data_IF_357888536191
#
_entry.id   IF_357888536191
#
_cell.length_a   1.000
_cell.length_b   1.000
_cell.length_c   1.000
_cell.angle_alpha   90.00
_cell.angle_beta   90.00
_cell.angle_gamma   90.00
#
_symmetry.space_group_name_H-M   'P 1'
#
loop_
_entity.id
_entity.type
_entity.pdbx_description
1 polymer ?
#
# COMPACT_ATOMS: atom_id res chain seq x y z
N UNK A 1 -0.45 23.08 -41.15
CA UNK A 1 -1.40 22.87 -40.33
C UNK A 1 -1.89 21.57 -39.28
N UNK A 2 -1.68 21.24 -38.10
CA UNK A 2 -1.63 20.49 -37.81
C UNK A 2 -0.72 20.42 -36.23
N UNK A 3 -1.28 21.41 -35.09
CA UNK A 3 -1.05 21.42 -33.94
C UNK A 3 -0.88 20.17 -33.16
N UNK A 4 0.04 20.33 -31.90
CA UNK A 4 0.45 19.81 -30.78
C UNK A 4 1.77 18.66 -30.02
N UNK A 5 2.50 19.51 -30.26
CA UNK A 5 3.31 19.33 -28.95
C UNK A 5 2.94 19.92 -27.54
N UNK A 6 3.34 19.76 -26.30
CA UNK A 6 4.19 18.10 -25.76
C UNK A 6 4.02 17.76 -25.17
N UNK A 7 4.78 16.71 -24.54
CA UNK A 7 4.69 15.87 -23.52
C UNK A 7 4.53 16.02 -22.12
N UNK A 8 3.74 15.10 -21.27
CA UNK A 8 4.25 14.75 -19.78
C UNK A 8 5.01 13.98 -19.43
N UNK A 9 6.40 13.41 -19.58
CA UNK A 9 6.94 13.25 -18.58
C UNK A 9 6.62 12.85 -17.44
N UNK A 10 5.70 11.96 -16.56
CA UNK A 10 5.02 12.30 -15.42
C UNK A 10 6.21 12.63 -14.82
N UNK A 11 5.27 14.05 -14.08
CA UNK A 11 6.38 14.61 -13.35
C UNK A 11 5.54 14.94 -12.06
N UNK A 12 5.96 13.48 -11.41
CA UNK A 12 5.75 13.09 -10.05
C UNK A 12 7.33 12.07 -10.08
N UNK A 13 8.18 13.13 -9.74
CA UNK A 13 9.63 12.91 -9.13
C UNK A 13 9.57 11.54 -8.45
N UNK A 14 9.77 10.43 -9.31
CA UNK A 14 10.53 8.97 -8.37
C UNK A 14 11.87 9.67 -8.66
N UNK A 15 12.69 9.84 -8.02
CA UNK A 15 13.97 10.27 -8.12
C UNK A 15 13.90 9.02 -6.14
N UNK A 16 14.37 8.29 -7.17
CA UNK A 16 15.12 7.06 -6.43
C UNK A 16 13.60 6.23 -5.19
N UNK A 17 12.89 5.23 -6.06
CA UNK A 17 12.29 3.97 -5.83
C UNK A 17 13.65 3.41 -6.08
N UNK A 18 14.68 3.33 -5.26
CA UNK A 18 15.40 1.87 -4.67
C UNK A 18 14.43 0.90 -4.36
N UNK A 19 13.89 0.11 -4.94
CA UNK A 19 13.67 -1.35 -4.67
C UNK A 19 14.13 -1.68 -2.67
N UNK A 20 13.43 -1.02 -1.97
CA UNK A 20 13.31 -1.19 -0.28
C UNK A 20 13.09 -2.05 -0.39
N UNK A 21 13.67 -3.27 -0.35
CA UNK A 21 12.93 -4.74 0.10
C UNK A 21 12.24 -4.70 1.83
N UNK A 22 12.62 -3.53 2.28
CA UNK A 22 12.30 -3.47 3.13
C UNK A 22 10.60 -3.03 3.64
N UNK A 23 10.09 -3.35 2.62
CA UNK A 23 8.03 -3.00 2.63
C UNK A 23 7.92 -3.83 1.34
N UNK A 24 6.98 -4.98 1.29
CA UNK A 24 6.38 -5.34 0.13
C UNK A 24 5.07 -6.24 0.43
N UNK A 25 4.14 -5.95 -0.49
CA UNK A 25 2.53 -6.30 -0.39
C UNK A 25 2.83 -8.39 -1.26
N UNK A 26 2.27 -9.15 -0.36
CA UNK A 26 2.12 -10.32 -0.96
C UNK A 26 0.52 -11.01 -0.76
N UNK A 27 0.16 -11.44 -1.62
CA UNK A 27 -0.14 -11.21 -3.09
C UNK A 27 -0.24 -9.66 -3.40
N UNK A 28 0.16 -9.61 -4.65
CA UNK A 28 0.38 -8.20 -5.41
C UNK A 28 -1.62 -8.10 -5.63
N UNK A 29 -1.92 -9.25 -6.02
CA UNK A 29 -3.71 -9.91 -6.57
C UNK A 29 -3.88 -10.14 -5.60
N UNK A 30 -5.37 -9.99 -4.89
CA UNK A 30 -6.21 -10.88 -4.05
C UNK A 30 -7.29 -10.70 -4.44
N UNK A 31 -8.44 -12.04 -3.89
CA UNK A 31 -9.99 -12.38 -4.30
C UNK A 31 -10.14 -12.32 -2.78
N UNK A 32 -11.00 -11.67 -2.34
CA UNK A 32 -11.55 -12.31 -1.00
C UNK A 32 -13.25 -12.79 -1.39
N UNK A 33 -12.90 -13.79 -2.03
CA UNK A 33 -14.33 -14.85 -2.47
C UNK A 33 -14.57 -15.98 -0.78
N UNK A 34 -13.84 -15.85 0.12
CA UNK A 34 -13.63 -16.56 0.59
C UNK A 34 -13.64 -18.34 0.75
N UNK A 35 -12.44 -18.61 -0.32
CA UNK A 35 -12.21 -19.98 -1.15
C UNK A 35 -11.26 -20.37 -0.49
N UNK A 36 -10.54 -19.53 0.60
CA UNK A 36 -9.31 -20.37 1.18
C UNK A 36 -8.32 -19.90 0.44
N UNK A 37 -8.08 -19.32 -0.63
CA UNK A 37 -6.99 -18.90 -1.76
C UNK A 37 -7.30 -17.38 -1.48
N UNK A 38 -5.78 -16.98 -1.56
CA UNK A 38 -5.49 -15.32 -1.73
C UNK A 38 -6.99 -13.92 -1.25
N UNK A 39 -7.37 -14.50 0.14
CA UNK A 39 -8.45 -13.66 0.64
C UNK A 39 -8.23 -12.83 1.10
N UNK A 40 -6.60 -12.65 1.32
CA UNK A 40 -6.45 -11.48 2.02
C UNK A 40 -4.82 -11.12 1.33
N UNK A 41 -4.72 -9.66 1.11
CA UNK A 41 -3.42 -8.94 1.26
C UNK A 41 -2.44 -8.97 2.15
N UNK A 42 -1.61 -9.20 2.03
CA UNK A 42 -0.51 -8.87 3.26
C UNK A 42 0.85 -7.93 3.16
N UNK A 43 0.70 -6.83 4.10
CA UNK A 43 2.01 -5.76 3.80
C UNK A 43 2.98 -6.42 4.65
N UNK A 44 4.35 -7.20 3.99
CA UNK A 44 5.19 -7.43 5.07
C UNK A 44 6.09 -6.40 4.95
N UNK A 45 6.79 -6.59 6.06
CA UNK A 45 7.90 -5.35 6.36
C UNK A 45 8.85 -5.80 7.38
N UNK A 46 10.05 -5.57 6.82
CA UNK A 46 11.71 -5.55 7.75
C UNK A 46 12.40 -4.45 7.66
N UNK A 47 12.85 -4.17 8.46
CA UNK A 47 13.64 -3.14 8.77
C UNK A 47 15.31 -3.56 9.58
N UNK A 48 15.71 -2.49 9.64
CA UNK A 48 17.44 -3.01 10.48
C UNK A 48 17.35 -2.71 11.30
N UNK A 49 16.34 -1.45 12.15
CA UNK A 49 16.56 -1.40 14.10
C UNK A 49 15.30 -1.59 14.34
N UNK A 50 14.64 -1.77 15.42
CA UNK A 50 13.53 -1.60 16.31
C UNK A 50 13.24 -0.40 16.72
N UNK A 51 12.00 -0.02 16.70
CA UNK A 51 11.83 1.87 17.44
C UNK A 51 10.84 2.90 15.92
N UNK A 52 10.48 1.98 14.87
CA UNK A 52 10.21 2.60 13.88
C UNK A 52 8.13 2.72 13.99
N UNK A 53 7.99 3.91 13.91
CA UNK A 53 6.54 4.28 13.62
C UNK A 53 6.01 3.70 12.46
N UNK A 54 5.08 3.43 12.37
CA UNK A 54 4.29 3.28 10.91
C UNK A 54 2.78 3.57 11.04
N UNK A 55 2.41 4.07 9.78
CA UNK A 55 0.98 4.53 9.73
C UNK A 55 0.97 3.62 7.88
N UNK A 56 -0.17 3.20 8.22
CA UNK A 56 -0.85 2.16 6.93
C UNK A 56 -1.94 2.97 6.35
N UNK A 57 -1.98 3.46 4.80
CA UNK A 57 -3.86 4.10 4.76
C UNK A 57 -3.94 3.20 2.99
N UNK A 58 -4.74 2.87 2.61
CA UNK A 58 -5.11 2.37 1.69
C UNK A 58 -6.46 3.31 0.99
N UNK A 59 -5.75 3.43 -0.29
CA UNK A 59 -6.61 4.16 -1.22
C UNK A 59 -7.31 3.76 -2.46
N UNK A 60 -8.24 4.04 -2.48
CA UNK A 60 -8.64 3.02 -4.27
C UNK A 60 -8.38 4.29 -5.50
N UNK A 61 -8.30 3.54 -6.54
CA UNK A 61 -8.04 4.12 -7.68
C UNK A 61 -8.49 5.79 -8.15
N UNK A 62 -9.70 6.28 -7.48
CA UNK A 62 -9.96 7.78 -7.47
C UNK A 62 -9.57 8.46 -6.24
N UNK A 63 -7.73 7.71 -5.35
CA UNK A 63 -7.69 8.64 -4.14
C UNK A 63 -8.73 8.50 -2.91
N UNK A 64 -9.44 7.98 -3.01
CA UNK A 64 -10.50 8.20 -1.84
C UNK A 64 -9.94 7.54 -0.71
N UNK A 65 -10.16 7.30 0.22
CA UNK A 65 -9.58 6.45 1.80
C UNK A 65 -10.33 5.31 1.78
N UNK A 66 -10.11 4.31 1.30
CA UNK A 66 -10.93 3.21 1.57
C UNK A 66 -10.51 2.20 3.00
N UNK A 67 -9.47 2.09 3.50
CA UNK A 67 -8.99 1.57 5.00
C UNK A 67 -7.88 2.05 5.49
N UNK A 68 -7.77 2.76 6.63
CA UNK A 68 -6.17 2.41 7.40
C UNK A 68 -5.98 1.19 8.51
N UNK A 69 -5.11 0.43 7.94
CA UNK A 69 -4.41 -0.35 8.75
C UNK A 69 -4.36 -0.40 10.14
N UNK A 70 -3.46 0.84 9.67
CA UNK A 70 -2.56 0.86 11.52
C UNK A 70 -2.35 2.52 11.11
N UNK A 71 -2.58 2.98 12.65
CA UNK A 71 -1.95 4.13 12.65
C UNK A 71 -1.01 4.61 13.35
N UNK A 72 0.08 4.73 13.44
CA UNK A 72 1.19 5.05 14.21
C UNK A 72 1.88 4.09 15.15
N UNK A 73 2.06 2.81 14.36
CA UNK A 73 1.98 1.21 15.38
C UNK A 73 3.42 1.59 15.79
N UNK A 74 3.77 0.73 16.97
CA UNK A 74 5.15 0.76 17.07
C UNK A 74 5.62 -0.90 16.59
N UNK A 75 6.70 -0.48 15.44
CA UNK A 75 7.29 -1.75 14.72
C UNK A 75 8.66 -2.50 15.58
N UNK A 76 8.47 -3.73 15.66
CA UNK A 76 9.55 -4.71 15.57
C UNK A 76 10.45 -4.01 14.08
N UNK A 77 11.46 -4.95 14.24
CA UNK A 77 12.47 -5.62 13.08
C UNK A 77 11.82 -5.85 11.90
N UNK A 78 10.66 -6.46 12.01
CA UNK A 78 9.93 -7.21 10.95
C UNK A 78 8.32 -7.64 11.65
N UNK A 79 7.58 -7.61 10.46
CA UNK A 79 5.95 -8.09 10.65
C UNK A 79 5.71 -8.19 9.69
N UNK A 80 3.96 -8.32 9.92
CA UNK A 80 3.08 -8.09 8.80
C UNK A 80 1.61 -7.18 8.82
N UNK A 81 0.96 -6.78 8.20
CA UNK A 81 -0.40 -6.13 8.28
C UNK A 81 -1.39 -6.87 7.18
N UNK A 82 -2.68 -7.38 7.34
CA UNK A 82 -3.67 -8.03 6.61
C UNK A 82 -4.08 -6.82 6.02
N UNK A 83 -4.89 -6.82 4.59
CA UNK A 83 -5.72 -6.18 4.57
C UNK A 83 -7.05 -7.37 3.84
N UNK A 84 -8.19 -7.85 4.09
CA UNK A 84 -9.27 -8.53 3.52
C UNK A 84 -10.55 -7.42 3.02
N UNK A 85 -10.08 -6.79 2.26
CA UNK A 85 -11.19 -5.52 1.31
C UNK A 85 -11.68 -5.59 1.83
N UNK A 86 -11.81 -5.00 3.25
CA UNK A 86 -12.79 -4.46 4.55
C UNK A 86 -12.80 -2.69 4.49
N UNK A 87 -13.58 -1.72 4.07
CA UNK A 87 -13.48 -0.35 4.56
C UNK A 87 -13.49 -0.33 5.75
N UNK A 88 -13.59 0.60 6.21
CA UNK A 88 -13.39 1.72 7.32
C UNK A 88 -14.72 2.07 8.00
N UNK A 89 -15.59 1.82 7.13
CA UNK A 89 -17.24 1.78 7.19
C UNK A 89 -17.88 0.18 7.29
N UNK A 90 -16.85 -0.62 7.18
CA UNK A 90 -17.66 -1.96 7.56
C UNK A 90 -17.86 -2.74 6.10
N UNK A 91 -17.99 -1.59 4.69
CA UNK A 91 -18.38 -2.23 3.71
C UNK A 91 -17.22 -3.27 3.06
N UNK A 92 -17.41 -4.12 1.94
CA UNK A 92 -16.96 -4.88 1.16
C UNK A 92 -16.00 -3.86 0.46
N UNK A 93 -15.08 -3.26 0.26
CA UNK A 93 -14.47 -2.55 -1.10
C UNK A 93 -14.71 -3.23 -2.60
N UNK A 94 -14.57 -2.37 -3.49
CA UNK A 94 -14.85 -2.67 -5.01
C UNK A 94 -13.90 -3.05 -5.32
N UNK A 95 -14.32 -4.43 -6.13
CA UNK A 95 -13.19 -4.73 -7.58
C UNK A 95 -12.47 -3.39 -8.00
N UNK A 96 -11.33 -3.49 -7.98
CA UNK A 96 -10.00 -2.06 -8.44
C UNK A 96 -8.95 -2.65 -7.64
N UNK A 97 -8.01 -1.54 -8.30
CA UNK A 97 -6.80 -0.91 -7.95
C UNK A 97 -7.01 -0.12 -6.73
N UNK A 98 -6.08 -0.93 -5.77
CA UNK A 98 -5.97 -0.16 -4.25
C UNK A 98 -4.58 0.10 -4.47
N UNK A 99 -4.47 1.39 -3.70
CA UNK A 99 -2.92 1.97 -3.47
C UNK A 99 -2.85 1.69 -1.69
N UNK A 100 -1.62 1.35 -1.29
CA UNK A 100 -1.14 1.41 -0.42
C UNK A 100 0.22 2.29 -0.09
N UNK A 101 -0.21 3.34 0.64
CA UNK A 101 0.19 4.10 1.20
C UNK A 101 0.87 4.26 2.64
N UNK A 102 2.46 3.94 2.70
CA UNK A 102 3.00 3.84 3.82
C UNK A 102 4.04 4.69 4.40
N UNK A 103 3.57 4.79 5.73
CA UNK A 103 4.69 5.90 6.55
C UNK A 103 5.65 5.35 7.39
N UNK A 104 6.74 5.36 7.19
CA UNK A 104 7.67 5.20 8.42
C UNK A 104 8.36 5.89 9.14
N UNK A 105 8.08 6.15 10.40
CA UNK A 105 9.04 7.42 11.15
C UNK A 105 10.36 6.16 12.05
N UNK A 106 11.23 7.46 11.76
CA UNK A 106 12.58 6.32 12.96
C UNK A 106 12.27 7.61 14.07
N UNK A 107 13.20 7.36 15.48
CA UNK A 107 13.26 7.96 16.52
C UNK A 107 13.99 9.03 16.26
N UNK A 108 14.57 8.90 15.21
CA UNK A 108 15.67 10.40 14.82
C UNK A 108 14.58 11.69 14.16
N UNK A 109 13.51 11.24 13.89
CA UNK A 109 12.46 12.10 13.42
C UNK A 109 12.71 11.77 11.98
N UNK A 110 13.03 11.12 10.80
CA UNK A 110 13.66 11.12 9.29
C UNK A 110 11.85 10.21 9.02
N UNK A 111 11.20 10.57 8.33
CA UNK A 111 10.38 10.28 7.64
C UNK A 111 10.80 9.36 5.97
N UNK A 112 10.34 7.87 6.16
CA UNK A 112 10.48 7.08 4.89
C UNK A 112 8.88 6.86 4.48
N UNK A 113 8.54 7.09 2.69
CA UNK A 113 7.15 7.26 2.40
C UNK A 113 7.72 5.57 1.31
N UNK A 114 6.54 4.95 1.64
CA UNK A 114 6.64 3.90 0.69
C UNK A 114 4.80 3.95 0.07
N UNK A 115 5.06 3.73 -1.44
CA UNK A 115 3.55 3.16 -2.59
C UNK A 115 3.85 2.00 -2.81
N UNK A 116 2.43 1.04 -2.58
CA UNK A 116 2.34 -0.20 -2.80
C UNK A 116 1.30 -0.34 -3.76
N UNK A 117 0.95 -0.90 -4.37
CA UNK A 117 -0.47 -1.12 -5.65
C UNK A 117 -0.77 -2.65 -4.70
N UNK A 118 -1.70 -2.40 -4.51
CA UNK A 118 -3.04 -3.72 -4.52
C UNK A 118 -3.88 -3.83 -5.48
N UNK A 119 -4.39 -5.26 -6.29
CA UNK A 119 -5.50 -5.31 -6.94
C UNK A 119 -6.73 -6.29 -6.07
N UNK A 120 -7.47 -6.01 -5.98
CA UNK A 120 -8.74 -6.48 -5.54
C UNK A 120 -9.51 -7.20 -6.39
N UNK A 121 -9.23 -8.61 -7.00
CA UNK A 121 -10.23 -9.12 -8.33
C UNK A 121 -11.57 -9.83 -7.25
N UNK A 122 -12.39 -10.17 -8.44
CA UNK A 122 -12.97 -11.16 -8.31
C UNK A 122 -13.11 -12.50 -9.20
N UNK A 123 -12.84 -13.68 -8.44
CA UNK A 123 -12.66 -14.64 -9.10
C UNK A 123 -14.12 -14.43 -10.40
N UNK A 124 -13.78 -14.75 -11.84
CA UNK A 124 -14.79 -14.68 -13.07
C UNK A 124 -14.97 -16.30 -13.18
#
# INVERSE_FOLDING_TARGET
MGFGTPGYLNSQDVSQQVEDKSVQLVPEIFSPDNDGYQDVINLEYVFDQPGYMMTVKIFNAGGYPARQLVNNQYLGTSGMVSWDGIQDDHSKAPVGIYVFYIEVFDLAGNVKKYKKVGVLATKL
#
